data_IF_265409161505
#
_entry.id   IF_265409161505
#
_cell.length_a   1.000
_cell.length_b   1.000
_cell.length_c   1.000
_cell.angle_alpha   90.00
_cell.angle_beta   90.00
_cell.angle_gamma   90.00
#
_symmetry.space_group_name_H-M   'P 1'
#
loop_
_entity.id
_entity.type
_entity.pdbx_description
1 polymer ?
#
# COMPACT_ATOMS: atom_id res chain seq x y z
N UNK A 1 52.98 -24.32 36.59
CA UNK A 1 53.94 -23.29 36.93
C UNK A 1 52.48 -22.00 36.89
N UNK A 2 52.63 -21.28 37.79
CA UNK A 2 51.83 -20.39 38.44
C UNK A 2 51.50 -19.01 37.38
N UNK A 3 50.64 -18.90 37.10
CA UNK A 3 49.65 -17.37 37.83
C UNK A 3 49.88 -15.94 36.56
N UNK A 4 49.35 -15.34 36.41
CA UNK A 4 48.41 -14.65 36.80
C UNK A 4 47.64 -13.58 36.44
N UNK A 5 46.15 -13.47 36.43
CA UNK A 5 45.37 -12.46 36.37
C UNK A 5 45.73 -11.54 36.82
N UNK A 6 45.80 -10.14 36.84
CA UNK A 6 44.50 -9.32 37.58
C UNK A 6 43.91 -7.85 36.24
N UNK A 7 42.52 -7.50 36.71
CA UNK A 7 42.43 -6.96 36.12
C UNK A 7 42.59 -5.21 37.28
N UNK A 8 41.49 -4.66 37.30
CA UNK A 8 41.64 -2.98 36.85
C UNK A 8 42.59 -1.86 37.86
N UNK A 9 42.65 -1.00 37.58
CA UNK A 9 42.92 0.24 38.16
C UNK A 9 42.41 1.79 37.85
N UNK A 10 41.60 1.91 38.83
CA UNK A 10 40.84 3.78 38.70
C UNK A 10 42.13 4.75 39.54
N UNK A 11 42.02 5.58 38.15
CA UNK A 11 43.11 6.54 38.78
C UNK A 11 42.06 8.17 39.52
N UNK A 12 42.02 8.38 40.74
CA UNK A 12 41.80 9.61 41.39
C UNK A 12 42.76 10.31 41.45
N UNK A 13 42.59 11.31 41.99
CA UNK A 13 43.47 12.47 41.98
C UNK A 13 44.31 12.99 41.62
N UNK A 14 44.85 14.39 41.72
CA UNK A 14 44.14 15.49 42.70
C UNK A 14 45.40 16.83 41.97
N UNK A 15 44.44 17.87 41.69
CA UNK A 15 45.44 19.48 42.05
C UNK A 15 44.05 20.46 43.21
N UNK A 16 43.89 20.84 43.87
CA UNK A 16 43.13 21.72 44.69
C UNK A 16 44.25 23.13 45.11
N UNK A 17 43.63 23.93 45.64
CA UNK A 17 43.93 25.12 46.28
C UNK A 17 43.90 26.82 45.05
N UNK A 18 43.04 27.54 45.30
CA UNK A 18 42.48 28.30 45.94
C UNK A 18 42.24 29.50 46.07
N UNK A 19 41.14 30.04 46.48
CA UNK A 19 40.90 31.76 46.56
C UNK A 19 39.53 31.86 46.24
N UNK A 20 38.71 32.14 47.48
CA UNK A 20 37.76 32.93 47.89
C UNK A 20 37.61 34.46 47.77
N UNK A 21 36.98 34.53 46.81
CA UNK A 21 36.47 36.42 47.25
C UNK A 21 34.83 36.14 46.40
N UNK A 22 33.62 36.52 47.31
CA UNK A 22 32.47 36.98 47.84
C UNK A 22 31.87 38.09 46.41
N UNK A 23 31.30 38.04 45.53
CA UNK A 23 30.33 38.47 44.92
C UNK A 23 28.52 37.74 44.73
N UNK A 24 28.13 38.37 45.80
CA UNK A 24 26.92 38.48 45.47
C UNK A 24 26.38 39.01 43.82
N UNK A 25 25.69 38.04 43.11
CA UNK A 25 24.83 38.23 41.92
C UNK A 25 23.59 37.69 41.81
N UNK A 26 22.31 37.98 42.24
CA UNK A 26 20.78 37.34 42.31
C UNK A 26 20.99 37.16 40.80
N UNK A 27 20.55 35.68 40.29
CA UNK A 27 20.39 35.40 39.21
C UNK A 27 18.80 35.44 38.96
N UNK A 28 18.29 36.77 38.19
CA UNK A 28 16.98 36.40 37.93
C UNK A 28 16.46 35.65 36.96
N UNK A 29 16.09 33.96 37.29
CA UNK A 29 15.53 33.45 36.56
C UNK A 29 14.40 33.58 35.94
N UNK A 30 14.46 34.44 34.77
CA UNK A 30 13.65 34.66 34.05
C UNK A 30 12.75 33.28 32.92
N UNK A 31 11.62 32.58 33.84
CA UNK A 31 10.33 32.22 33.43
C UNK A 31 10.36 32.26 31.50
N UNK A 32 10.64 31.78 30.80
CA UNK A 32 10.07 32.29 29.63
C UNK A 32 9.27 31.31 29.76
N UNK A 33 7.70 31.86 30.03
CA UNK A 33 6.81 30.99 29.75
C UNK A 33 6.65 30.61 27.88
N UNK A 34 6.39 29.52 28.02
CA UNK A 34 6.41 29.07 26.70
C UNK A 34 4.74 29.44 26.12
N UNK A 35 4.71 30.03 25.20
CA UNK A 35 3.53 30.73 24.19
C UNK A 35 2.51 30.09 24.37
N UNK A 36 1.09 30.66 24.74
CA UNK A 36 -0.28 29.61 24.89
C UNK A 36 -0.28 28.82 23.50
N UNK A 37 -1.25 27.75 23.48
CA UNK A 37 -1.04 26.80 22.05
C UNK A 37 -1.38 27.33 20.86
N UNK A 38 -2.81 28.06 21.42
CA UNK A 38 -3.13 28.89 20.39
C UNK A 38 -2.28 30.15 19.49
N UNK A 39 -0.73 30.03 20.06
CA UNK A 39 0.30 30.97 18.86
C UNK A 39 1.21 29.86 18.33
N UNK A 40 1.09 28.78 18.59
CA UNK A 40 2.22 28.08 17.34
C UNK A 40 1.75 28.21 16.31
N UNK A 41 2.62 28.82 15.72
CA UNK A 41 2.83 28.82 14.04
C UNK A 41 2.58 26.98 13.08
N UNK A 42 1.42 27.03 13.02
CA UNK A 42 1.57 25.53 12.34
C UNK A 42 2.68 24.80 11.59
N UNK A 43 3.40 23.63 12.07
CA UNK A 43 4.00 23.12 11.75
C UNK A 43 4.22 23.20 10.21
N UNK A 44 5.62 23.37 9.72
CA UNK A 44 5.62 23.28 7.90
C UNK A 44 5.09 21.89 7.12
N UNK A 45 4.84 20.91 7.72
CA UNK A 45 4.43 19.82 7.12
C UNK A 45 2.43 20.25 7.26
N UNK A 46 2.15 21.18 8.38
CA UNK A 46 0.30 21.59 8.52
C UNK A 46 0.56 22.52 7.76
N UNK A 47 1.48 23.39 7.27
CA UNK A 47 1.31 24.30 6.57
C UNK A 47 1.06 23.91 4.87
N UNK A 48 1.70 23.07 4.42
CA UNK A 48 1.92 22.67 3.27
C UNK A 48 0.49 21.85 3.08
N UNK A 49 0.28 20.86 4.29
CA UNK A 49 -1.14 20.44 4.11
C UNK A 49 -2.32 21.64 3.37
N UNK A 50 -2.08 22.46 4.78
CA UNK A 50 -3.26 23.31 4.65
C UNK A 50 -3.25 24.25 3.44
N UNK A 51 -1.99 24.28 2.93
CA UNK A 51 -1.39 25.03 1.47
C UNK A 51 -2.47 24.28 0.53
N UNK A 52 -2.50 22.65 0.11
CA UNK A 52 -2.66 22.03 -0.54
C UNK A 52 -4.03 21.48 -0.22
N UNK A 53 -4.61 21.52 1.07
CA UNK A 53 -6.04 21.85 1.03
C UNK A 53 -7.04 23.39 0.27
N UNK A 54 -6.09 24.85 0.59
CA UNK A 54 -6.49 25.57 -0.30
C UNK A 54 -6.50 25.51 -1.64
N UNK A 55 -5.68 24.88 -2.59
CA UNK A 55 -5.48 24.56 -4.03
C UNK A 55 -6.39 24.12 -4.55
N UNK A 56 -7.15 25.07 -5.25
CA UNK A 56 -8.10 24.57 -6.70
C UNK A 56 -7.01 23.52 -7.17
N UNK A 57 -7.96 22.12 -7.22
CA UNK A 57 -8.01 21.19 -8.23
C UNK A 57 -6.70 20.98 -9.50
N UNK A 58 -7.16 22.62 -9.83
CA UNK A 58 -6.63 22.80 -11.33
C UNK A 58 -5.16 23.14 -11.05
N UNK A 59 -4.39 23.98 -9.66
CA UNK A 59 -3.63 24.63 -9.92
C UNK A 59 -2.67 23.53 -8.81
N UNK A 60 -3.51 22.37 -8.08
CA UNK A 60 -2.19 21.41 -7.53
C UNK A 60 -2.00 20.41 -8.73
N UNK A 61 -2.81 20.38 -9.45
CA UNK A 61 -2.19 19.33 -10.87
C UNK A 61 -1.02 20.22 -11.59
N UNK A 62 -0.60 20.97 -11.90
CA UNK A 62 0.74 21.97 -12.18
C UNK A 62 1.70 22.10 -10.82
N UNK A 63 1.27 21.36 -10.04
CA UNK A 63 2.49 21.75 -8.74
C UNK A 63 3.17 21.01 -8.63
N UNK A 64 4.65 20.88 -7.67
CA UNK A 64 5.41 19.97 -7.35
C UNK A 64 4.82 19.39 -6.07
N UNK A 65 3.92 20.13 -5.30
CA UNK A 65 3.26 19.50 -4.54
C UNK A 65 2.47 18.16 -5.18
N UNK A 66 1.96 17.70 -6.30
CA UNK A 66 1.35 17.17 -7.22
C UNK A 66 1.88 15.84 -6.59
N UNK A 67 3.23 15.42 -6.32
CA UNK A 67 4.43 14.90 -5.95
C UNK A 67 4.59 14.53 -4.50
N UNK A 68 3.45 15.40 -3.76
CA UNK A 68 3.33 14.83 -2.10
C UNK A 68 2.76 13.44 -1.77
N UNK A 69 3.35 12.49 -1.12
CA UNK A 69 2.89 11.37 -0.86
C UNK A 69 3.60 11.80 0.97
N UNK A 70 2.24 11.22 1.96
CA UNK A 70 2.63 10.97 3.27
C UNK A 70 2.45 9.62 3.43
N UNK A 71 3.95 8.88 3.70
CA UNK A 71 4.06 7.38 4.04
C UNK A 71 4.28 7.61 5.50
N UNK A 72 2.60 7.04 6.15
CA UNK A 72 1.66 7.20 7.95
C UNK A 72 3.24 6.08 8.37
N UNK A 73 3.39 5.40 8.25
CA UNK A 73 4.41 4.21 8.47
C UNK A 73 5.79 4.34 8.65
N UNK A 74 5.77 5.65 8.64
CA UNK A 74 7.41 6.02 8.50
C UNK A 74 7.76 6.69 9.56
N UNK A 75 7.98 6.14 10.62
CA UNK A 75 7.65 6.68 12.14
C UNK A 75 9.00 7.59 12.79
N UNK A 76 9.86 7.52 11.68
CA UNK A 76 11.18 8.59 11.87
C UNK A 76 10.33 10.08 11.21
N UNK A 77 9.36 10.23 10.47
CA UNK A 77 8.88 11.30 9.71
C UNK A 77 8.06 11.46 9.97
N UNK A 78 7.09 10.78 10.85
CA UNK A 78 5.47 11.18 11.52
C UNK A 78 6.87 11.81 12.80
N UNK A 79 7.08 11.17 13.69
CA UNK A 79 7.43 12.10 14.52
C UNK A 79 8.04 13.26 14.44
N UNK A 80 9.15 13.60 13.33
CA UNK A 80 9.44 14.74 13.53
C UNK A 80 8.84 15.80 12.58
N UNK A 81 8.12 15.52 11.46
CA UNK A 81 7.07 16.25 11.20
C UNK A 81 5.55 16.88 12.03
N UNK A 82 5.15 15.92 13.10
CA UNK A 82 3.80 16.13 13.40
C UNK A 82 4.00 15.70 14.75
N UNK A 83 3.42 16.54 15.54
CA UNK A 83 3.13 16.30 17.04
C UNK A 83 1.92 14.64 17.49
N UNK A 84 2.21 14.67 18.47
CA UNK A 84 1.31 12.63 18.87
C UNK A 84 0.13 13.02 18.33
N UNK A 85 -0.66 14.39 18.94
CA UNK A 85 -1.85 14.17 18.28
C UNK A 85 -2.41 14.13 17.05
N UNK A 86 -1.70 15.25 16.35
CA UNK A 86 -1.71 15.32 14.68
C UNK A 86 -1.30 13.39 14.48
N UNK A 87 -0.11 12.71 14.78
CA UNK A 87 0.22 11.61 13.99
C UNK A 87 -1.23 10.60 14.49
N UNK A 88 -1.86 10.65 15.71
CA UNK A 88 -2.86 9.95 15.90
C UNK A 88 -4.30 10.41 14.69
N UNK A 89 -4.34 11.62 15.02
CA UNK A 89 -5.73 11.83 13.75
C UNK A 89 -5.53 11.41 12.30
N UNK A 90 -3.62 11.56 12.08
CA UNK A 90 -3.79 11.20 10.41
C UNK A 90 -3.74 9.34 10.63
N UNK A 91 -3.17 8.75 11.21
CA UNK A 91 -3.29 7.37 11.66
C UNK A 91 -4.28 7.39 11.82
N UNK A 92 -5.43 7.42 12.21
CA UNK A 92 -6.88 7.17 12.42
C UNK A 92 -8.45 7.50 11.43
N UNK A 93 -7.58 8.74 10.69
CA UNK A 93 -8.13 8.75 9.36
C UNK A 93 -7.87 7.93 8.23
N UNK A 94 -6.81 7.46 8.39
CA UNK A 94 -6.46 6.19 7.48
C UNK A 94 -7.23 4.74 7.36
N UNK A 95 -8.06 4.47 6.34
CA UNK A 95 -9.43 3.60 6.02
C UNK A 95 -8.81 2.24 7.34
N UNK A 96 -9.36 1.46 7.74
CA UNK A 96 -9.42 0.28 8.47
C UNK A 96 -9.11 -0.60 7.75
N UNK A 97 -8.28 -2.21 7.54
CA UNK A 97 -8.37 -2.93 7.08
C UNK A 97 -9.70 -3.34 6.88
N UNK A 98 -10.16 -3.80 5.48
CA UNK A 98 -11.45 -4.55 5.26
C UNK A 98 -11.48 -6.42 5.89
N UNK A 99 -12.08 -6.59 6.78
CA UNK A 99 -12.59 -7.41 7.63
C UNK A 99 -12.82 -8.78 6.86
N UNK A 100 -12.32 -10.02 6.73
CA UNK A 100 -11.94 -10.91 6.32
C UNK A 100 -13.30 -12.31 6.82
N UNK A 101 -13.92 -12.85 6.27
CA UNK A 101 -15.19 -13.12 6.81
C UNK A 101 -14.86 -14.56 7.52
N UNK A 102 -15.62 -15.44 8.46
CA UNK A 102 -15.11 -16.01 9.56
C UNK A 102 -14.89 -17.11 8.28
N UNK A 103 -15.84 -17.46 7.66
CA UNK A 103 -15.38 -18.77 6.79
C UNK A 103 -14.43 -18.95 5.97
N UNK A 104 -13.79 -17.96 5.84
CA UNK A 104 -12.30 -17.91 4.89
C UNK A 104 -11.10 -17.72 5.93
N UNK A 105 -11.52 -17.36 7.41
CA UNK A 105 -10.45 -17.80 7.86
C UNK A 105 -10.57 -19.24 8.83
N UNK A 106 -12.04 -20.11 8.80
CA UNK A 106 -12.24 -21.52 8.65
C UNK A 106 -11.15 -22.42 7.66
N UNK A 107 -11.18 -21.49 6.90
CA UNK A 107 -10.47 -22.32 5.60
C UNK A 107 -9.30 -22.62 5.82
N UNK A 108 -9.07 -21.71 6.24
CA UNK A 108 -7.36 -21.18 6.44
C UNK A 108 -6.93 -22.05 8.08
N UNK A 109 -7.37 -22.09 9.07
CA UNK A 109 -7.04 -22.27 10.31
C UNK A 109 -6.65 -24.06 10.23
N UNK A 110 -7.55 -24.91 9.01
CA UNK A 110 -6.98 -26.18 8.83
C UNK A 110 -5.78 -26.26 8.32
N UNK A 111 -4.55 -25.24 8.52
CA UNK A 111 -3.40 -25.49 8.18
C UNK A 111 -2.27 -25.15 9.48
N UNK A 112 -3.07 -24.40 10.12
CA UNK A 112 -2.54 -23.45 11.00
C UNK A 112 -1.43 -24.24 12.23
N UNK A 113 -1.42 -25.48 12.24
CA UNK A 113 -1.23 -26.51 13.17
C UNK A 113 -0.44 -27.57 12.30
N UNK A 114 0.20 -27.67 11.41
CA UNK A 114 0.67 -28.83 10.25
C UNK A 114 1.59 -28.97 10.97
N UNK A 115 2.60 -29.82 11.63
CA UNK A 115 3.11 -30.10 11.91
C UNK A 115 4.71 -30.57 10.87
N UNK A 116 4.14 -31.35 9.53
CA UNK A 116 4.82 -32.20 9.33
C UNK A 116 4.73 -31.95 7.40
N UNK A 117 5.62 -32.40 6.54
CA UNK A 117 5.11 -32.62 5.04
C UNK A 117 4.13 -34.03 4.71
N UNK A 118 4.46 -34.51 5.66
CA UNK A 118 3.00 -35.92 5.74
C UNK A 118 1.62 -35.77 6.28
N UNK A 119 1.61 -34.82 7.25
CA UNK A 119 0.46 -33.88 7.91
C UNK A 119 -0.42 -33.04 6.98
N UNK A 120 0.80 -32.13 6.38
CA UNK A 120 0.16 -31.06 5.33
C UNK A 120 -0.40 -31.60 3.91
N UNK A 121 0.20 -32.84 3.80
CA UNK A 121 -0.34 -33.84 2.18
C UNK A 121 -1.76 -34.44 3.10
N UNK A 122 -2.43 -35.00 4.22
CA UNK A 122 -3.05 -35.54 4.26
C UNK A 122 -3.97 -34.29 4.88
N UNK A 123 -3.65 -33.38 4.95
CA UNK A 123 -4.87 -32.35 5.47
C UNK A 123 -5.53 -31.89 4.07
N UNK A 124 -4.90 -32.12 2.79
CA UNK A 124 -4.27 -31.51 1.42
C UNK A 124 -5.51 -32.53 0.43
N UNK A 125 -5.15 -33.78 0.77
CA UNK A 125 -5.68 -35.18 0.59
C UNK A 125 -7.49 -35.42 1.31
N UNK A 126 -7.25 -34.54 2.31
CA UNK A 126 -8.62 -34.78 3.17
C UNK A 126 -9.91 -34.29 2.23
N UNK A 127 -10.93 -34.77 2.12
CA UNK A 127 -11.93 -34.60 1.38
C UNK A 127 -12.31 -33.70 1.77
N UNK A 128 -12.44 -32.06 1.77
CA UNK A 128 -13.15 -31.08 1.81
C UNK A 128 -14.80 -31.52 0.96
N UNK A 129 -15.96 -31.91 1.75
CA UNK A 129 -16.72 -31.60 1.32
C UNK A 129 -17.00 -30.78 0.86
N UNK A 130 -16.96 -30.30 -0.45
CA UNK A 130 -17.51 -29.43 -1.92
C UNK A 130 -19.26 -29.45 -1.96
N UNK A 131 -19.66 -29.23 -1.05
CA UNK A 131 -21.22 -28.99 -1.07
C UNK A 131 -21.77 -28.42 -2.25
N UNK A 132 -22.39 -29.24 -3.06
CA UNK A 132 -23.25 -28.87 -4.48
C UNK A 132 -23.66 -27.11 -4.31
N UNK A 133 -24.16 -27.04 -3.11
CA UNK A 133 -24.73 -25.82 -2.92
C UNK A 133 -23.49 -24.55 -2.41
N UNK A 134 -22.62 -24.84 -2.14
CA UNK A 134 -21.71 -23.83 -1.97
C UNK A 134 -21.54 -22.85 -2.74
N UNK A 135 -21.32 -21.73 -2.19
CA UNK A 135 -21.52 -20.36 -2.97
C UNK A 135 -20.10 -20.52 -4.51
N UNK A 136 -20.49 -20.03 -5.37
CA UNK A 136 -19.25 -20.13 -6.63
C UNK A 136 -18.32 -19.18 -5.75
N UNK A 137 -17.98 -18.13 -5.36
CA UNK A 137 -16.52 -17.23 -4.96
C UNK A 137 -16.54 -18.28 -3.40
N UNK A 138 -17.07 -19.05 -2.68
CA UNK A 138 -16.54 -19.42 -1.49
C UNK A 138 -15.63 -20.92 -2.40
N UNK A 139 -16.35 -21.61 -3.07
CA UNK A 139 -15.46 -22.93 -4.13
C UNK A 139 -13.87 -22.17 -4.42
N UNK A 140 -14.34 -20.61 -5.15
CA UNK A 140 -12.99 -20.59 -5.66
C UNK A 140 -12.14 -20.33 -4.94
N UNK A 141 -12.52 -19.43 -3.62
CA UNK A 141 -11.60 -19.07 -2.37
C UNK A 141 -10.54 -20.56 -1.85
N UNK A 142 -11.63 -21.32 -1.41
CA UNK A 142 -10.84 -22.68 -1.13
C UNK A 142 -10.21 -23.33 -2.10
N UNK A 143 -10.01 -23.50 -3.64
CA UNK A 143 -9.46 -24.09 -4.77
C UNK A 143 -8.31 -23.13 -4.66
N UNK A 144 -8.26 -21.55 -4.71
CA UNK A 144 -7.27 -20.86 -4.91
C UNK A 144 -6.04 -21.43 -3.38
N UNK A 145 -6.60 -21.53 -1.91
CA UNK A 145 -5.66 -21.85 -1.26
C UNK A 145 -5.44 -23.08 -1.10
N UNK A 146 -5.93 -23.71 -1.76
CA UNK A 146 -5.37 -25.37 -1.28
C UNK A 146 -4.37 -25.72 -2.08
N UNK A 147 -4.13 -24.42 -3.68
CA UNK A 147 -3.71 -24.82 -5.36
C UNK A 147 -2.22 -24.47 -4.15
N UNK A 148 -2.42 -23.10 -3.93
CA UNK A 148 -1.03 -22.61 -3.03
C UNK A 148 -0.47 -23.07 -2.18
N UNK A 149 -1.36 -24.31 -1.38
CA UNK A 149 -0.57 -25.37 -0.06
C UNK A 149 -0.17 -26.30 -1.14
N UNK A 150 -0.66 -27.32 -2.25
CA UNK A 150 -0.19 -27.72 -2.81
C UNK A 150 1.03 -27.51 -3.77
N UNK A 151 1.21 -26.36 -4.14
CA UNK A 151 2.57 -25.82 -5.03
C UNK A 151 3.60 -25.71 -3.75
N UNK A 152 2.87 -25.43 -2.37
CA UNK A 152 4.29 -25.09 -1.27
C UNK A 152 4.40 -26.13 -0.94
N UNK A 153 3.84 -27.59 -0.37
CA UNK A 153 4.38 -28.81 -0.37
C UNK A 153 5.61 -29.23 -1.62
N UNK A 154 5.17 -29.01 -3.02
CA UNK A 154 5.52 -29.31 -3.93
C UNK A 154 7.28 -29.43 -3.88
N UNK A 155 7.20 -27.63 -3.53
CA UNK A 155 8.39 -26.99 -3.26
C UNK A 155 9.53 -27.48 -2.15
N UNK A 156 8.45 -27.73 -0.53
CA UNK A 156 9.41 -28.21 0.34
C UNK A 156 9.52 -29.69 0.34
N UNK A 157 8.97 -30.72 -0.95
CA UNK A 157 9.39 -32.35 -1.07
C UNK A 157 10.69 -32.37 -1.87
N UNK A 158 10.70 -30.81 -2.39
CA UNK A 158 12.07 -30.74 -3.85
C UNK A 158 13.23 -31.12 -2.94
N UNK A 159 14.06 -32.09 -2.85
CA UNK A 159 15.39 -32.16 -2.60
C UNK A 159 16.40 -31.15 -3.09
N UNK A 160 16.21 -30.50 -3.82
CA UNK A 160 17.37 -29.68 -4.09
C UNK A 160 17.09 -28.04 -3.04
N UNK A 161 15.82 -28.60 -2.37
CA UNK A 161 15.55 -27.15 -1.71
C UNK A 161 15.35 -25.80 -2.08
N UNK A 162 14.85 -25.65 -3.37
CA UNK A 162 14.54 -24.66 -4.13
C UNK A 162 14.37 -22.97 -3.40
N UNK A 163 13.25 -23.04 -2.28
CA UNK A 163 13.19 -22.07 -1.20
C UNK A 163 14.52 -21.37 -0.63
N UNK A 164 15.43 -22.14 -0.50
CA UNK A 164 16.62 -22.14 0.03
C UNK A 164 18.16 -21.65 -0.75
N UNK A 165 17.54 -21.71 -2.12
CA UNK A 165 18.41 -21.69 -3.26
C UNK A 165 18.52 -20.14 -3.62
N UNK A 166 19.62 -19.81 -4.12
CA UNK A 166 19.55 -18.35 -5.19
C UNK A 166 18.90 -18.53 -6.77
N UNK A 167 17.56 -17.50 -6.78
CA UNK A 167 17.25 -17.60 -7.92
C UNK A 167 17.10 -16.32 -8.51
N UNK A 168 16.54 -16.33 -9.81
CA UNK A 168 16.14 -15.11 -10.21
C UNK A 168 14.60 -14.16 -10.29
N UNK A 169 14.53 -13.44 -10.23
CA UNK A 169 13.30 -12.65 -10.43
C UNK A 169 11.88 -13.38 -10.84
N UNK A 170 12.14 -13.91 -12.31
CA UNK A 170 11.45 -14.70 -13.08
C UNK A 170 11.29 -16.01 -12.37
N UNK A 171 11.75 -16.96 -11.66
CA UNK A 171 11.77 -17.90 -10.72
C UNK A 171 10.86 -17.52 -9.41
N UNK A 172 10.82 -16.68 -8.96
CA UNK A 172 9.94 -16.36 -7.91
C UNK A 172 8.69 -15.98 -8.18
N UNK A 173 8.85 -15.42 -9.17
CA UNK A 173 7.26 -15.24 -9.79
C UNK A 173 6.82 -16.03 -10.42
N UNK A 174 7.16 -17.09 -10.97
CA UNK A 174 6.39 -18.35 -11.90
C UNK A 174 6.35 -19.25 -10.84
N UNK A 175 7.44 -19.01 -9.74
CA UNK A 175 6.93 -20.85 -8.96
C UNK A 175 6.25 -20.41 -7.84
N UNK A 176 6.25 -18.83 -7.33
CA UNK A 176 5.15 -18.33 -5.96
C UNK A 176 4.35 -17.49 -6.55
N UNK A 177 5.07 -16.52 -7.09
CA UNK A 177 4.05 -14.74 -7.26
C UNK A 177 2.78 -15.17 -7.80
N UNK A 178 2.77 -15.99 -8.89
CA UNK A 178 1.88 -16.02 -10.25
C UNK A 178 0.74 -17.38 -9.54
N UNK A 179 1.07 -17.95 -8.37
CA UNK A 179 -0.32 -18.58 -7.73
C UNK A 179 -0.36 -18.29 -6.76
N UNK A 180 0.11 -17.35 -6.36
CA UNK A 180 -0.27 -16.44 -4.78
C UNK A 180 -1.77 -15.15 -5.50
N UNK A 181 -0.38 -14.73 -6.47
CA UNK A 181 -1.48 -13.63 -6.76
C UNK A 181 -2.73 -13.71 -8.25
N UNK A 182 -1.72 -14.61 -9.18
CA UNK A 182 -2.41 -14.16 -10.29
C UNK A 182 -3.55 -15.14 -10.54
N UNK A 183 -3.69 -16.05 -9.75
CA UNK A 183 -4.68 -16.82 -9.67
C UNK A 183 -5.64 -16.84 -9.08
N UNK A 184 -5.33 -15.69 -7.86
CA UNK A 184 -6.83 -15.18 -6.87
C UNK A 184 -7.28 -14.16 -7.91
N UNK A 185 -6.56 -13.59 -8.47
CA UNK A 185 -7.53 -12.41 -9.58
C UNK A 185 -8.12 -13.09 -10.68
N UNK A 186 -7.86 -14.71 -11.01
CA UNK A 186 -8.61 -15.09 -11.97
C UNK A 186 -10.36 -15.18 -11.75
N UNK A 187 -10.20 -15.61 -9.73
CA UNK A 187 -11.21 -15.16 -9.58
C UNK A 187 -12.24 -13.83 -9.51
N UNK A 188 -12.05 -12.96 -9.34
CA UNK A 188 -11.99 -11.69 -9.75
C UNK A 188 -12.41 -11.20 -11.01
N UNK A 189 -13.77 -11.36 -11.96
CA UNK A 189 -13.78 -11.25 -13.75
C UNK A 189 -13.56 -9.83 -14.03
N UNK A 190 -14.15 -8.58 -13.28
CA UNK A 190 -13.89 -7.99 -13.60
C UNK A 190 -12.41 -6.98 -13.77
N UNK A 191 -11.60 -7.46 -12.96
CA UNK A 191 -9.69 -6.99 -13.17
C UNK A 191 -8.77 -7.93 -14.07
N UNK A 192 -8.61 -7.35 -14.86
CA UNK A 192 -7.12 -8.01 -15.06
C UNK A 192 -5.92 -7.53 -14.54
N UNK A 193 -5.27 -8.42 -14.36
CA UNK A 193 -3.90 -8.24 -13.66
C UNK A 193 -2.60 -8.76 -14.78
N UNK A 194 -2.51 -7.40 -15.35
CA UNK A 194 -1.69 -7.40 -16.54
C UNK A 194 -0.15 -7.87 -15.58
N UNK A 195 0.89 -8.63 -16.18
CA UNK A 195 2.10 -8.93 -16.06
C UNK A 195 3.30 -8.36 -17.06
N UNK A 196 4.27 -8.35 -16.04
CA UNK A 196 5.85 -7.89 -17.13
C UNK A 196 5.45 -6.65 -17.56
N UNK A 197 6.31 -5.61 -17.09
CA UNK A 197 6.64 -4.47 -17.85
C UNK A 197 5.71 -3.38 -18.63
N UNK A 198 4.64 -3.90 -17.56
CA UNK A 198 3.19 -2.62 -18.39
C UNK A 198 3.40 -0.98 -17.82
N UNK A 199 3.07 -0.59 -18.86
CA UNK A 199 3.36 1.09 -18.80
C UNK A 199 1.88 1.79 -17.51
N UNK A 200 2.05 2.12 -16.48
CA UNK A 200 1.35 3.34 -16.17
C UNK A 200 0.54 3.89 -16.81
N UNK A 201 -0.75 3.82 -17.12
CA UNK A 201 -1.47 4.41 -18.00
C UNK A 201 -2.25 5.89 -17.11
N UNK A 202 -1.99 5.82 -16.21
CA UNK A 202 -2.74 6.87 -14.90
C UNK A 202 -1.36 8.02 -14.82
N UNK A 203 -0.15 7.68 -14.49
CA UNK A 203 1.16 8.42 -15.04
C UNK A 203 1.13 9.14 -16.03
N UNK A 204 0.49 8.72 -17.00
CA UNK A 204 1.09 8.87 -18.58
C UNK A 204 -0.20 9.78 -18.62
N UNK A 205 -1.08 9.86 -18.01
CA UNK A 205 -2.19 10.71 -18.84
C UNK A 205 -2.25 12.04 -17.75
N UNK A 206 -1.82 12.10 -16.45
CA UNK A 206 -1.31 13.47 -15.44
C UNK A 206 0.14 14.12 -16.34
N UNK A 207 1.19 13.21 -16.57
CA UNK A 207 2.06 13.66 -17.07
C UNK A 207 1.59 14.74 -18.21
N UNK A 208 0.87 14.25 -19.31
CA UNK A 208 0.47 14.97 -20.39
C UNK A 208 -0.93 15.70 -20.28
N UNK A 209 -1.22 15.60 -18.55
CA UNK A 209 -2.78 16.45 -18.81
C UNK A 209 -2.20 17.83 -19.87
N UNK A 210 -1.94 18.90 -19.77
CA UNK A 210 -1.61 20.17 -20.09
C UNK A 210 -1.08 20.07 -21.53
N UNK A 211 -0.70 18.88 -21.80
CA UNK A 211 -0.30 18.83 -23.39
C UNK A 211 -1.49 19.32 -24.69
N UNK A 212 -0.79 20.53 -24.92
CA UNK A 212 -1.82 21.15 -26.29
C UNK A 212 -1.41 21.28 -27.65
N UNK A 213 -0.16 20.50 -27.57
CA UNK A 213 0.19 20.31 -28.82
C UNK A 213 1.06 19.18 -29.33
N UNK A 214 1.18 18.84 -30.43
CA UNK A 214 1.66 17.96 -31.48
C UNK A 214 3.02 18.21 -32.46
N UNK A 215 4.13 17.43 -32.10
CA UNK A 215 5.15 17.58 -33.06
C UNK A 215 6.20 18.07 -32.57
N UNK A 216 7.47 17.56 -32.80
CA UNK A 216 8.82 17.53 -32.60
C UNK A 216 9.34 17.11 -31.25
N UNK A 217 11.00 16.81 -31.02
CA UNK A 217 11.31 16.10 -29.95
C UNK A 217 10.95 16.81 -27.99
N UNK A 218 10.72 18.13 -28.13
CA UNK A 218 10.10 18.33 -26.93
C UNK A 218 8.40 18.45 -26.89
N UNK A 219 7.44 18.14 -27.69
CA UNK A 219 6.34 17.45 -27.58
C UNK A 219 6.50 16.21 -27.71
N UNK A 220 7.27 15.20 -28.08
CA UNK A 220 6.78 14.05 -27.62
C UNK A 220 5.75 13.37 -26.26
N UNK A 221 5.15 12.65 -26.16
CA UNK A 221 3.68 12.32 -25.44
C UNK A 221 4.90 11.26 -24.35
N UNK A 222 4.53 12.04 -22.91
CA UNK A 222 5.33 11.15 -22.02
C UNK A 222 5.00 10.16 -21.50
N UNK A 223 5.67 9.05 -21.12
CA UNK A 223 4.81 7.43 -20.97
C UNK A 223 5.33 7.89 -19.53
N UNK A 224 4.25 6.80 -18.78
CA UNK A 224 4.71 6.94 -17.01
C UNK A 224 5.66 5.36 -16.37
N UNK A 225 5.78 5.08 -15.56
CA UNK A 225 6.95 3.88 -15.64
C UNK A 225 6.47 2.84 -16.27
N UNK A 226 7.00 1.84 -16.43
CA UNK A 226 6.80 0.47 -16.15
C UNK A 226 6.92 -0.24 -15.18
N UNK A 227 5.74 -0.97 -14.91
CA UNK A 227 5.70 -1.76 -13.65
C UNK A 227 5.59 -3.24 -13.82
N UNK A 228 5.81 -4.27 -12.91
CA UNK A 228 5.56 -5.65 -13.04
C UNK A 228 4.44 -6.39 -13.04
N UNK A 229 3.83 -5.18 -12.54
CA UNK A 229 2.33 -6.00 -12.80
C UNK A 229 1.10 -4.01 -11.99
N UNK A 230 -0.06 -4.94 -13.03
CA UNK A 230 -1.31 -3.82 -12.25
C UNK A 230 -2.20 -4.72 -12.56
N UNK A 231 -3.14 -4.46 -11.16
CA UNK A 231 -4.29 -3.80 -11.68
C UNK A 231 -5.36 -3.19 -12.39
N UNK A 232 -6.60 -3.55 -13.34
CA UNK A 232 -6.62 -3.16 -14.42
C UNK A 232 -8.47 -3.58 -14.28
N UNK A 233 -9.37 -2.45 -14.24
CA UNK A 233 -10.71 -2.62 -14.97
C UNK A 233 -10.85 -3.25 -16.15
N UNK A 234 -11.53 -4.43 -16.27
CA UNK A 234 -12.25 -4.65 -17.66
C UNK A 234 -13.10 -4.16 -18.36
N UNK A 235 -13.97 -3.22 -17.89
CA UNK A 235 -14.85 -2.14 -17.95
C UNK A 235 -14.93 -1.04 -18.16
N UNK A 236 -14.92 -0.09 -18.80
CA UNK A 236 -15.03 1.32 -19.10
C UNK A 236 -13.53 1.11 -19.47
N UNK A 237 -13.14 2.56 -19.84
CA UNK A 237 -11.50 3.32 -20.12
C UNK A 237 -10.74 2.52 -18.81
N UNK A 238 -10.94 1.43 -18.96
CA UNK A 238 -9.33 0.81 -18.40
C UNK A 238 -8.70 1.42 -16.87
N UNK A 239 -9.39 1.50 -16.23
CA UNK A 239 -8.71 2.43 -15.04
C UNK A 239 -7.95 1.66 -14.11
N UNK A 240 -6.86 1.81 -13.83
CA UNK A 240 -5.46 1.29 -13.27
C UNK A 240 -6.07 1.47 -11.59
N UNK A 241 -6.25 0.40 -10.73
CA UNK A 241 -6.35 0.21 -9.32
C UNK A 241 -5.63 -0.50 -8.41
N UNK A 242 -4.43 -0.81 -8.84
CA UNK A 242 -2.93 -1.31 -8.36
C UNK A 242 -1.98 -1.84 -9.04
N UNK A 243 -0.92 -1.88 -8.37
CA UNK A 243 -0.12 -2.21 -9.14
C UNK A 243 1.14 -3.17 -8.49
N UNK A 244 2.14 -3.86 -8.79
CA UNK A 244 3.37 -4.56 -8.56
C UNK A 244 4.85 -4.42 -8.77
N UNK A 245 5.38 -4.49 -7.86
CA UNK A 245 6.65 -3.92 -8.17
C UNK A 245 7.86 -5.19 -7.56
N UNK A 246 8.70 -5.59 -8.45
CA UNK A 246 9.57 -7.25 -7.83
C UNK A 246 10.43 -6.73 -7.87
N UNK A 247 11.46 -7.08 -6.90
CA UNK A 247 12.94 -7.34 -7.15
C UNK A 247 13.35 -8.43 -6.64
N UNK A 248 14.77 -8.80 -7.64
CA UNK A 248 15.35 -10.01 -7.40
C UNK A 248 15.38 -10.85 -6.00
N UNK A 249 15.91 -9.77 -5.53
CA UNK A 249 16.45 -10.10 -3.84
C UNK A 249 15.97 -8.96 -2.80
N UNK A 250 15.61 -9.67 -1.34
CA UNK A 250 15.73 -8.54 -0.48
C UNK A 250 16.83 -8.57 0.27
N UNK A 251 17.66 -7.15 0.35
CA UNK A 251 18.95 -7.20 1.05
C UNK A 251 18.64 -6.42 2.53
N UNK A 252 18.03 -5.48 2.38
CA UNK A 252 16.96 -4.59 3.56
C UNK A 252 16.05 -3.84 3.23
N UNK A 253 15.60 -2.92 4.36
CA UNK A 253 14.47 -2.01 3.41
C UNK A 253 15.30 -0.72 3.58
N UNK A 254 16.31 -0.65 3.64
CA UNK A 254 17.67 0.30 3.56
C UNK A 254 18.06 0.36 2.42
N UNK A 255 17.83 -0.58 1.28
CA UNK A 255 18.52 -0.99 0.57
C UNK A 255 18.42 0.00 -0.96
N UNK A 256 19.34 0.67 -1.69
CA UNK A 256 18.77 1.71 -3.20
C UNK A 256 17.78 1.14 -3.57
N UNK A 257 17.82 0.13 -4.23
CA UNK A 257 17.09 -0.93 -4.92
C UNK A 257 15.57 -0.70 -4.64
N UNK A 258 15.04 -1.21 -2.69
CA UNK A 258 14.14 -1.60 -2.26
C UNK A 258 13.63 0.30 -2.06
N UNK A 259 14.59 0.77 -1.62
CA UNK A 259 14.04 1.99 -1.53
C UNK A 259 13.05 3.01 -3.15
N UNK A 260 14.31 2.64 -3.94
CA UNK A 260 13.82 2.84 -5.31
C UNK A 260 12.20 2.70 -5.64
N UNK A 261 12.50 0.95 -5.79
CA UNK A 261 10.81 0.82 -6.34
C UNK A 261 10.36 0.99 -5.37
N UNK A 262 10.11 0.93 -4.35
CA UNK A 262 9.03 1.16 -3.26
C UNK A 262 8.56 2.56 -2.97
N UNK A 263 9.28 3.21 -3.78
CA UNK A 263 9.43 5.05 -4.29
C UNK A 263 8.44 4.66 -5.68
N UNK A 264 8.98 4.44 -6.68
CA UNK A 264 7.93 3.99 -7.60
C UNK A 264 6.72 3.54 -7.70
N UNK A 265 6.72 2.66 -7.08
CA UNK A 265 5.20 1.89 -6.88
C UNK A 265 4.53 3.26 -6.02
N UNK A 266 4.35 3.57 -5.20
CA UNK A 266 3.83 4.63 -4.18
C UNK A 266 3.47 5.55 -5.10
N UNK A 267 4.12 6.31 -6.09
CA UNK A 267 3.91 7.49 -7.05
C UNK A 267 3.01 6.95 -8.21
N UNK A 268 3.03 5.53 -8.72
CA UNK A 268 1.96 5.29 -9.69
C UNK A 268 0.62 5.15 -8.92
N UNK A 269 0.43 4.49 -7.56
CA UNK A 269 -0.43 4.48 -6.59
C UNK A 269 -1.04 5.64 -6.56
N UNK A 270 -0.53 6.67 -6.10
CA UNK A 270 -0.77 8.06 -6.15
C UNK A 270 -1.72 8.44 -7.37
N UNK A 271 -0.99 8.03 -8.13
CA UNK A 271 -1.62 8.38 -9.38
C UNK A 271 -2.70 7.70 -10.34
N UNK A 272 -2.85 6.76 -10.20
CA UNK A 272 -3.98 5.53 -10.00
C UNK A 272 -5.29 6.72 -9.24
N UNK A 273 -4.84 6.58 -7.94
CA UNK A 273 -6.20 7.22 -7.07
C UNK A 273 -6.49 8.47 -7.60
N UNK A 274 -6.02 9.36 -7.94
CA UNK A 274 -6.20 10.72 -8.10
C UNK A 274 -7.31 10.46 -9.64
N UNK A 275 -6.59 9.62 -10.72
CA UNK A 275 -7.44 9.11 -11.77
C UNK A 275 -9.38 8.79 -11.33
N UNK A 276 -8.68 7.84 -10.59
CA UNK A 276 -9.92 7.14 -9.87
C UNK A 276 -10.71 8.37 -8.95
N UNK A 277 -10.84 9.33 -8.34
CA UNK A 277 -11.33 10.11 -8.00
C UNK A 277 -11.75 11.33 -8.78
N UNK A 278 -10.76 11.50 -10.09
CA UNK A 278 -11.11 12.33 -11.07
C UNK A 278 -12.73 12.15 -12.06
N UNK A 279 -13.03 10.27 -11.76
CA UNK A 279 -14.12 10.06 -12.77
C UNK A 279 -15.23 9.77 -11.47
N UNK A 280 -15.31 9.52 -10.23
CA UNK A 280 -16.33 9.39 -9.40
C UNK A 280 -16.87 10.92 -8.85
N UNK A 281 -16.36 11.89 -9.19
CA UNK A 281 -16.36 13.68 -8.84
C UNK A 281 -16.88 13.90 -9.85
N UNK A 282 -17.97 13.34 -10.33
CA UNK A 282 -19.06 13.67 -11.13
C UNK A 282 -20.51 15.12 -10.17
N UNK A 283 -20.50 14.40 -8.96
CA UNK A 283 -21.17 15.46 -8.14
C UNK A 283 -21.73 15.58 -7.25
N UNK A 284 -20.24 15.88 -6.37
CA UNK A 284 -20.10 16.31 -5.44
C UNK A 284 -20.42 15.04 -4.03
N UNK A 285 -19.82 13.99 -4.08
CA UNK A 285 -20.12 13.05 -2.87
C UNK A 285 -19.20 13.11 -2.89
N UNK A 286 -18.24 13.35 -1.68
CA UNK A 286 -16.87 12.73 -1.00
C UNK A 286 -17.47 11.42 -0.40
N UNK A 287 -18.14 10.85 0.05
CA UNK A 287 -18.75 9.76 0.49
C UNK A 287 -17.88 9.10 -0.21
N UNK A 288 -17.96 8.57 -1.24
CA UNK A 288 -17.43 8.03 -2.39
C UNK A 288 -15.48 7.94 -2.29
N UNK A 289 -15.36 9.49 -2.54
CA UNK A 289 -13.86 10.00 -2.56
C UNK A 289 -13.02 8.49 -1.69
N UNK A 290 -14.18 8.88 -0.41
CA UNK A 290 -13.34 8.25 1.08
C UNK A 290 -13.00 6.89 0.79
N UNK A 291 -14.10 6.26 0.25
CA UNK A 291 -14.15 4.85 0.33
C UNK A 291 -12.83 4.54 -1.21
N UNK A 292 -12.38 5.14 -1.87
CA UNK A 292 -11.43 4.71 -2.91
C UNK A 292 -10.10 4.62 -2.05
N UNK A 293 -9.58 3.59 -2.73
CA UNK A 293 -7.84 2.95 -2.24
C UNK A 293 -7.23 2.35 -3.73
N UNK A 294 -6.40 2.82 -3.87
CA UNK A 294 -5.08 1.94 -4.59
C UNK A 294 -4.25 1.08 -3.69
N UNK A 295 -3.90 -0.04 -4.42
CA UNK A 295 -3.14 -0.93 -3.54
C UNK A 295 -1.72 -1.39 -4.64
N UNK A 296 -1.05 -1.48 -3.61
CA UNK A 296 0.52 -1.87 -4.20
C UNK A 296 1.03 -3.29 -3.84
N UNK A 297 2.07 -4.17 -4.38
CA UNK A 297 2.59 -5.07 -4.11
C UNK A 297 4.15 -4.91 -3.99
N UNK A 298 4.79 -4.94 -3.19
CA UNK A 298 6.48 -5.13 -2.93
C UNK A 298 7.01 -6.47 -2.67
N UNK A 299 7.55 -6.70 -4.17
CA UNK A 299 7.81 -8.62 -3.74
C UNK A 299 9.46 -8.41 -3.41
N UNK A 300 10.77 -8.70 -3.01
CA UNK A 300 11.69 -9.14 -3.13
C UNK A 300 12.30 -10.53 -3.04
N UNK A 301 12.24 -11.31 -3.57
CA UNK A 301 12.07 -12.74 -3.61
C UNK A 301 11.08 -13.40 -2.62
N UNK A 302 11.12 -13.93 -1.63
CA UNK A 302 10.41 -14.64 -0.41
C UNK A 302 9.84 -13.33 -0.03
N UNK A 303 9.83 -12.04 0.48
CA UNK A 303 9.58 -11.09 0.51
C UNK A 303 8.54 -10.38 0.18
N UNK A 304 7.37 -10.19 0.62
CA UNK A 304 6.31 -9.88 0.21
C UNK A 304 5.66 -8.21 1.62
N UNK A 305 4.86 -7.33 0.79
CA UNK A 305 4.40 -5.79 1.45
C UNK A 305 4.00 -5.28 0.60
N UNK A 306 2.47 -5.84 1.55
CA UNK A 306 1.26 -4.52 0.77
C UNK A 306 1.63 -2.96 1.44
N UNK A 307 1.01 -2.28 0.06
CA UNK A 307 1.28 -0.65 0.08
C UNK A 307 -0.25 -0.53 0.08
N UNK A 308 -0.54 0.61 0.74
CA UNK A 308 -1.99 0.89 0.80
C UNK A 308 -1.96 2.55 0.46
N UNK A 309 -2.73 3.17 -0.51
CA UNK A 309 -2.72 4.33 -0.89
C UNK A 309 -4.02 5.14 -0.76
N UNK A 310 -4.25 6.54 -0.14
CA UNK A 310 -5.72 6.99 0.20
C UNK A 310 -5.57 8.48 0.47
N UNK A 311 -6.48 8.68 0.00
CA UNK A 311 -7.24 10.53 0.55
C UNK A 311 -8.57 10.77 0.49
N UNK A 312 -8.50 11.62 1.78
CA UNK A 312 -9.57 11.77 1.97
C UNK A 312 -10.66 12.50 1.33
N UNK A 313 -10.16 13.29 0.03
CA UNK A 313 -11.10 14.35 -0.41
C UNK A 313 -10.02 14.04 -2.01
N UNK A 314 -10.55 14.23 -3.14
CA UNK A 314 -9.96 14.80 -4.56
C UNK A 314 -9.43 15.86 -4.16
N UNK A 315 -7.75 16.10 -4.75
CA UNK A 315 -6.61 17.11 -4.75
C UNK A 315 -6.21 17.14 -3.08
N UNK A 316 -6.28 16.37 -2.38
CA UNK A 316 -5.89 15.95 -0.89
C UNK A 316 -4.63 15.74 -1.49
N UNK A 317 -4.30 15.52 0.21
CA UNK A 317 -3.02 15.06 0.26
C UNK A 317 -2.99 13.57 0.45
N UNK A 318 -2.05 12.46 -0.45
CA UNK A 318 -2.16 11.33 -0.48
C UNK A 318 -1.21 10.73 0.94
N UNK A 319 -2.09 9.74 1.41
CA UNK A 319 -1.01 8.97 2.03
C UNK A 319 -1.30 7.56 1.89
N UNK A 320 -0.04 7.33 2.13
CA UNK A 320 0.45 5.97 2.06
C UNK A 320 0.56 5.17 2.83
N UNK A 321 0.24 3.45 3.20
CA UNK A 321 0.57 2.96 4.42
C UNK A 321 1.28 1.86 3.94
N UNK A 322 2.59 1.67 4.22
CA UNK A 322 3.16 -0.22 4.20
C UNK A 322 2.29 -0.96 5.11
N UNK A 323 2.27 -2.05 5.04
CA UNK A 323 2.03 -3.38 5.88
C UNK A 323 3.25 -3.83 6.32
N UNK A 324 3.36 -4.52 7.94
CA UNK A 324 4.92 -5.38 8.08
C UNK A 324 5.02 -6.35 6.83
N UNK A 325 6.45 -6.48 6.89
CA UNK A 325 6.92 -7.23 5.69
C UNK A 325 6.89 -8.71 5.83
N UNK A 326 5.57 -9.38 5.16
CA UNK A 326 5.88 -10.48 5.32
C UNK A 326 6.43 -11.29 4.14
N UNK A 327 6.85 -12.86 4.55
CA UNK A 327 7.41 -13.85 3.57
C UNK A 327 6.62 -15.01 4.23
N UNK A 328 6.47 -15.79 2.21
CA UNK A 328 7.05 -16.90 2.08
C UNK A 328 7.64 -17.99 2.73
N UNK A 329 6.78 -18.53 3.22
CA UNK A 329 7.61 -20.15 4.18
C UNK A 329 8.72 -20.52 3.19
N UNK A 330 9.97 -20.82 4.24
CA UNK A 330 11.03 -21.76 3.42
C UNK A 330 11.13 -23.09 3.96
N UNK A 331 10.25 -23.54 4.89
CA UNK A 331 10.00 -25.30 5.69
C UNK A 331 8.42 -25.29 6.35
N UNK A 332 8.53 -26.39 6.56
CA UNK A 332 7.18 -26.63 6.95
C UNK A 332 6.80 -26.08 8.55
N UNK A 333 8.06 -26.09 9.04
CA UNK A 333 7.78 -25.39 10.44
C UNK A 333 7.07 -23.69 10.40
N UNK A 334 7.09 -23.13 9.13
CA UNK A 334 6.98 -21.63 9.13
C UNK A 334 5.44 -21.58 8.39
N UNK A 335 4.82 -22.70 7.99
CA UNK A 335 3.69 -22.52 7.40
C UNK A 335 2.40 -21.81 7.78
N UNK A 336 2.84 -21.44 8.88
CA UNK A 336 1.61 -20.62 9.32
C UNK A 336 1.62 -19.19 8.83
N UNK A 337 3.10 -18.59 8.70
CA UNK A 337 3.06 -17.80 7.50
C UNK A 337 2.67 -17.36 5.85
N UNK A 338 2.30 -18.75 5.62
CA UNK A 338 1.90 -18.64 4.53
C UNK A 338 0.58 -18.43 4.51
N UNK A 339 -0.52 -19.20 5.76
CA UNK A 339 -1.42 -18.47 6.69
C UNK A 339 -1.73 -16.93 6.07
N UNK A 340 -1.07 -16.34 6.89
CA UNK A 340 -0.73 -14.73 7.15
C UNK A 340 -0.47 -14.14 6.01
N UNK A 341 0.16 -14.01 4.95
CA UNK A 341 0.53 -14.35 3.31
C UNK A 341 -1.38 -14.03 2.19
N UNK A 342 -1.60 -14.70 2.52
CA UNK A 342 -2.99 -15.57 2.02
C UNK A 342 -4.16 -14.64 2.54
N UNK A 343 -3.92 -14.26 4.12
CA UNK A 343 -5.10 -12.92 4.36
C UNK A 343 -4.83 -11.82 4.05
N UNK A 344 -3.33 -11.67 3.96
CA UNK A 344 -3.01 -10.55 3.21
C UNK A 344 -3.63 -9.97 1.78
N UNK A 345 -3.17 -11.30 1.25
CA UNK A 345 -3.59 -11.16 -0.41
C UNK A 345 -5.18 -11.31 -0.86
N UNK A 346 -5.73 -11.62 0.28
CA UNK A 346 -7.19 -11.91 0.35
C UNK A 346 -7.90 -10.59 1.00
N UNK A 347 -7.51 -9.49 1.38
CA UNK A 347 -7.48 -8.17 1.39
C UNK A 347 -7.11 -7.10 0.18
N UNK A 348 -6.17 -7.45 -0.34
CA UNK A 348 -5.69 -6.26 -1.43
C UNK A 348 -7.03 -6.98 -2.38
N UNK A 349 -7.52 -8.48 -3.09
CA UNK A 349 -8.15 -8.53 -3.56
C UNK A 349 -9.45 -8.03 -3.11
N UNK A 350 -10.11 -7.76 -1.99
CA UNK A 350 -11.41 -6.84 -1.02
C UNK A 350 -10.94 -5.63 -1.68
N UNK A 351 -9.86 -5.21 -1.26
CA UNK A 351 -9.66 -3.42 -2.13
C UNK A 351 -10.14 -2.98 -2.95
N UNK A 352 -9.46 -4.15 -3.92
CA UNK A 352 -9.84 -4.03 -5.40
C UNK A 352 -11.27 -4.09 -6.20
N UNK A 353 -11.93 -5.52 -5.38
CA UNK A 353 -13.08 -5.82 -6.08
C UNK A 353 -13.99 -4.55 -5.37
N UNK A 354 -14.01 -3.95 -4.16
CA UNK A 354 -14.65 -2.95 -3.56
C UNK A 354 -14.83 -1.47 -4.43
N UNK A 355 -13.18 -1.22 -4.90
CA UNK A 355 -13.20 0.46 -5.75
C UNK A 355 -13.38 -0.26 -7.11
N UNK A 356 -13.61 -1.59 -7.47
CA UNK A 356 -14.24 -1.75 -8.69
C UNK A 356 -15.46 -1.22 -8.81
N UNK A 357 -16.41 -2.01 -7.83
CA UNK A 357 -17.62 -1.61 -7.83
C UNK A 357 -18.06 -0.35 -7.33
N UNK A 358 -17.18 0.66 -6.82
CA UNK A 358 -17.83 1.93 -6.64
C UNK A 358 -17.69 2.61 -7.73
N UNK A 359 -16.55 2.46 -8.54
CA UNK A 359 -16.17 2.49 -10.06
C UNK A 359 -17.63 2.36 -11.05
N UNK A 360 -17.70 1.47 -11.25
CA UNK A 360 -18.38 0.87 -12.17
C UNK A 360 -19.85 1.53 -11.71
N UNK A 361 -20.47 1.40 -10.75
CA UNK A 361 -21.83 2.05 -10.83
C UNK A 361 -21.92 3.55 -11.11
N UNK A 362 -20.81 4.15 -10.51
CA UNK A 362 -20.57 5.10 -11.09
C UNK A 362 -20.77 5.84 -12.25
N UNK A 363 -19.55 4.92 -12.93
CA UNK A 363 -19.64 5.20 -14.66
C UNK A 363 -20.92 4.89 -15.36
N UNK A 364 -21.89 3.85 -14.62
CA UNK A 364 -23.01 3.41 -15.13
C UNK A 364 -24.12 4.61 -14.76
N UNK A 365 -23.88 5.19 -13.81
CA UNK A 365 -24.56 6.41 -13.41
C UNK A 365 -24.88 7.94 -14.20
N UNK A 366 -23.09 8.05 -14.63
CA UNK A 366 -22.89 8.66 -15.97
C UNK A 366 -23.75 9.12 -16.99
N UNK A 367 -23.56 7.32 -17.67
CA UNK A 367 -24.15 7.19 -18.66
C UNK A 367 -25.25 7.26 -19.28
N UNK A 368 -26.31 7.25 -18.54
CA UNK A 368 -27.66 7.34 -18.79
C UNK A 368 -27.95 8.23 -18.91
N UNK A 369 -29.06 8.66 -20.67
CA UNK A 369 -29.12 9.66 -21.31
C UNK A 369 -29.86 10.43 -20.28
N UNK A 370 -29.35 11.92 -20.10
CA UNK A 370 -30.52 12.45 -19.88
C UNK A 370 -31.85 12.98 -19.95
N UNK A 371 -33.16 12.29 -19.44
CA UNK A 371 -34.45 12.71 -19.77
C UNK A 371 -34.31 14.03 -19.94
N UNK A 372 -34.55 14.35 -21.17
CA UNK A 372 -34.79 15.61 -21.05
C UNK A 372 -36.38 16.09 -20.75
N UNK A 373 -36.24 17.12 -19.55
CA UNK A 373 -37.94 17.29 -19.62
C UNK A 373 -37.83 18.35 -20.48
N UNK A 374 -38.58 17.93 -21.39
CA UNK A 374 -39.32 18.73 -22.65
C UNK A 374 -40.67 19.69 -21.90
N UNK A 375 -39.77 20.87 -21.19
CA UNK A 375 -41.15 21.96 -21.07
C UNK A 375 -41.91 21.90 -22.43
N UNK A 376 -42.84 21.73 -22.36
CA UNK A 376 -44.26 22.08 -22.94
C UNK A 376 -44.48 23.65 -23.21
N UNK A 377 -44.19 24.48 -24.11
CA UNK A 377 -44.19 25.76 -24.19
C UNK A 377 -45.77 26.38 -23.60
N UNK A 378 -45.92 27.15 -22.85
CA UNK A 378 -47.42 27.61 -22.52
C UNK A 378 -47.73 28.24 -23.21
N UNK A 379 -49.12 27.72 -24.00
CA UNK A 379 -50.03 28.34 -24.87
C UNK A 379 -50.53 29.53 -24.60
N UNK A 380 -50.28 30.49 -25.40
CA UNK A 380 -50.67 31.56 -25.20
C UNK A 380 -51.52 32.02 -25.70
N UNK A 381 -52.90 31.92 -24.79
CA UNK A 381 -54.25 32.32 -25.39
C UNK A 381 -54.44 33.82 -25.77
N UNK A 382 -54.97 34.30 -26.87
CA UNK A 382 -55.15 35.86 -27.29
C UNK A 382 -56.76 35.25 -27.72
#
# INVERSE_FOLDING_TARGET
MNSHIPGPAALINNCSIGGDVNQQVTHNVNFRQDPPESQKSPTPPAQVYNYCRRLSPRRLKGSLLRAFVLDVSDQVVMKSLFSAQEVETIKSAFPSMPQLEKKFLEMLDRFVDVESIRDLRCRLYGVVPRSPDACVDDRKMVEWIEQVYWNTLYLFDCEKKPLTSNHNEQWFNSNIWSRVIDTLFLSLPSVDNLRSEVVCVATSILANSNRTDTGGPDNRRKLGPRLDGIFRMKNGDKFEVGAIEVSKSFDSTTSTKWIHDSKKLRFALRDMLLRLHDIVDTCGDDGVIERLQTVGILNAGLKFQLVRCWAKRKGGVVLCKASELLEFPTSIEQIAHLGTLLQAMAIVKKIVEAVNKEVEQRVLQNDRPAIRRTTVPAKIDT
#
